data_IF_364138929475
#
_entry.id   IF_364138929475
#
_cell.length_a   1.000
_cell.length_b   1.000
_cell.length_c   1.000
_cell.angle_alpha   90.00
_cell.angle_beta   90.00
_cell.angle_gamma   90.00
#
_symmetry.space_group_name_H-M   'P 1'
#
loop_
_entity.id
_entity.type
_entity.pdbx_description
1 polymer ?
#
# COMPACT_ATOMS: atom_id res chain seq x y z
N UNK A 1 5.06 -33.07 -44.45
CA UNK A 1 5.06 -33.22 -42.90
C UNK A 1 4.91 -31.78 -42.04
N UNK A 2 4.11 -30.90 -42.50
CA UNK A 2 4.46 -29.24 -40.99
C UNK A 2 4.02 -29.58 -40.14
N UNK A 3 5.49 -29.01 -39.31
CA UNK A 3 5.60 -29.12 -37.95
C UNK A 3 5.50 -26.87 -37.71
N UNK A 4 4.45 -26.83 -37.99
CA UNK A 4 4.59 -25.70 -37.37
C UNK A 4 5.05 -25.52 -35.79
N UNK A 5 5.96 -24.46 -35.68
CA UNK A 5 6.73 -24.07 -34.46
C UNK A 5 6.23 -22.98 -33.82
N UNK A 6 4.76 -23.11 -33.05
CA UNK A 6 4.26 -21.78 -32.51
C UNK A 6 5.06 -21.11 -31.46
N UNK A 7 5.94 -19.94 -32.11
CA UNK A 7 6.69 -19.05 -30.87
C UNK A 7 5.61 -17.93 -30.41
N UNK A 8 5.43 -18.51 -29.27
CA UNK A 8 4.68 -17.74 -28.32
C UNK A 8 5.81 -16.36 -28.10
N UNK A 9 5.07 -15.40 -29.44
CA UNK A 9 5.78 -13.94 -28.74
C UNK A 9 5.25 -13.39 -27.99
N UNK A 10 5.82 -13.48 -26.93
CA UNK A 10 5.29 -13.07 -25.47
C UNK A 10 5.61 -11.07 -25.46
N UNK A 11 4.72 -10.34 -26.20
CA UNK A 11 5.22 -9.12 -26.59
C UNK A 11 4.97 -8.36 -25.01
N UNK A 12 6.61 -8.12 -24.97
CA UNK A 12 6.87 -7.24 -23.56
C UNK A 12 6.34 -5.48 -23.78
N UNK A 13 4.97 -6.05 -23.71
CA UNK A 13 5.07 -4.27 -23.39
C UNK A 13 5.48 -3.85 -22.08
N UNK A 14 6.28 -3.03 -22.41
CA UNK A 14 6.95 -2.01 -21.51
C UNK A 14 6.01 -1.33 -20.10
N UNK A 15 5.30 -2.23 -19.26
CA UNK A 15 5.00 -2.19 -18.16
C UNK A 15 6.85 -1.26 -17.40
N UNK A 16 6.17 -0.73 -16.50
CA UNK A 16 7.75 -0.53 -16.00
C UNK A 16 8.58 -0.68 -15.33
N UNK A 17 9.75 -1.48 -15.72
CA UNK A 17 10.89 -2.09 -15.06
C UNK A 17 10.10 -2.70 -13.21
N UNK A 18 9.12 -4.09 -13.26
CA UNK A 18 8.75 -4.37 -12.23
C UNK A 18 9.89 -5.10 -11.91
N UNK A 19 10.45 -4.94 -10.08
CA UNK A 19 11.50 -5.28 -9.29
C UNK A 19 11.04 -6.84 -9.55
N UNK A 20 11.94 -7.83 -9.47
CA UNK A 20 11.80 -8.92 -9.21
C UNK A 20 11.45 -9.38 -7.53
N UNK A 21 12.37 -8.46 -6.59
CA UNK A 21 12.21 -8.52 -5.26
C UNK A 21 11.25 -7.83 -4.66
N UNK A 22 10.97 -7.68 -3.63
CA UNK A 22 10.26 -6.72 -2.45
C UNK A 22 11.43 -5.29 -3.05
N UNK A 23 10.97 -4.45 -3.34
CA UNK A 23 11.92 -2.79 -3.09
C UNK A 23 12.05 -2.77 -1.94
N UNK A 24 13.04 -2.66 -1.51
CA UNK A 24 14.00 -2.39 -0.31
C UNK A 24 12.45 -1.91 0.47
N UNK A 25 12.65 -2.23 1.63
CA UNK A 25 11.41 -2.15 2.91
C UNK A 25 12.06 -0.58 3.50
N UNK A 26 11.29 0.55 2.48
CA UNK A 26 11.60 2.19 3.09
C UNK A 26 11.06 1.76 4.36
N UNK A 27 11.38 2.11 5.33
CA UNK A 27 11.50 2.40 6.84
C UNK A 27 10.42 4.08 6.65
N UNK A 28 9.46 4.17 6.32
CA UNK A 28 8.92 5.45 6.06
C UNK A 28 9.48 6.32 5.09
N UNK A 29 9.17 6.88 4.28
CA UNK A 29 9.73 7.94 3.57
C UNK A 29 9.36 8.93 3.91
N UNK A 30 9.87 10.07 4.02
CA UNK A 30 9.28 11.26 4.14
C UNK A 30 8.45 12.23 3.25
N UNK A 31 8.67 11.67 1.72
CA UNK A 31 7.51 11.76 1.20
C UNK A 31 6.45 10.65 0.57
N UNK A 32 5.15 10.75 0.33
CA UNK A 32 4.52 9.42 -0.30
C UNK A 32 5.58 9.57 -2.09
N UNK A 33 6.00 8.57 -2.56
CA UNK A 33 5.65 7.98 -3.60
C UNK A 33 4.49 6.90 -4.05
N UNK A 34 4.34 7.21 -5.33
CA UNK A 34 3.07 6.24 -5.38
C UNK A 34 3.66 4.97 -5.71
N UNK A 35 3.35 3.92 -4.88
CA UNK A 35 3.98 2.34 -4.71
C UNK A 35 2.40 1.22 -5.04
N UNK A 36 3.32 0.33 -5.62
CA UNK A 36 2.24 -1.08 -5.84
C UNK A 36 1.78 -1.28 -4.64
N UNK A 37 0.84 -1.30 -4.79
CA UNK A 37 -0.15 -1.89 -3.12
C UNK A 37 -0.18 -3.41 -3.24
N UNK A 38 -0.42 -4.32 -4.49
CA UNK A 38 -0.50 -5.84 -4.66
C UNK A 38 0.61 -6.67 -4.83
N UNK A 39 0.63 -7.82 -4.05
CA UNK A 39 1.72 -8.69 -4.60
C UNK A 39 3.09 -8.19 -3.97
N UNK A 40 3.20 -7.22 -2.92
CA UNK A 40 3.96 -6.67 -1.70
C UNK A 40 3.68 -6.88 -0.25
N UNK A 41 5.11 -7.22 0.30
CA UNK A 41 4.22 -7.42 1.70
C UNK A 41 3.65 -6.59 2.36
N UNK A 42 2.67 -6.75 3.37
CA UNK A 42 2.06 -6.13 4.21
C UNK A 42 2.77 -4.94 4.73
N UNK A 43 3.83 -4.66 5.33
CA UNK A 43 4.59 -3.98 5.93
C UNK A 43 5.11 -3.35 5.09
N UNK A 44 5.55 -3.24 3.83
CA UNK A 44 6.02 -2.42 3.14
C UNK A 44 4.92 -1.89 2.45
N UNK A 45 3.52 -2.14 1.90
CA UNK A 45 2.00 -1.53 1.86
C UNK A 45 1.71 -0.32 2.62
N UNK A 46 1.61 -1.22 4.17
CA UNK A 46 1.48 -0.04 4.92
C UNK A 46 2.35 1.36 5.41
N UNK A 47 3.77 1.12 5.22
CA UNK A 47 4.80 2.28 5.18
C UNK A 47 4.69 3.23 3.82
N UNK A 48 4.10 2.39 2.86
CA UNK A 48 3.84 3.55 1.62
C UNK A 48 2.35 4.26 2.22
N UNK A 49 1.77 3.37 2.68
CA UNK A 49 0.56 4.39 2.98
C UNK A 49 0.64 5.15 4.44
N UNK A 50 1.60 5.36 5.27
CA UNK A 50 2.19 5.78 6.29
C UNK A 50 1.90 7.49 5.97
N UNK A 51 3.00 8.40 5.27
CA UNK A 51 2.47 9.30 4.91
C UNK A 51 1.07 9.59 4.46
N UNK A 52 0.68 9.44 3.65
CA UNK A 52 -1.00 9.77 3.50
C UNK A 52 -1.78 9.94 4.58
N UNK A 53 -1.48 8.55 5.38
CA UNK A 53 -2.76 8.51 6.35
C UNK A 53 -2.72 9.68 7.96
N UNK A 54 -1.00 9.54 7.89
CA UNK A 54 -0.70 10.17 9.41
C UNK A 54 -0.32 11.39 9.13
N UNK A 55 0.36 11.71 7.69
CA UNK A 55 0.70 13.03 7.97
C UNK A 55 -0.31 14.03 6.74
N UNK A 56 -0.68 13.50 5.94
CA UNK A 56 -1.95 14.48 4.86
C UNK A 56 -2.96 14.01 5.61
N UNK A 57 -3.51 13.40 6.18
CA UNK A 57 -5.13 12.33 6.89
C UNK A 57 -5.65 13.25 8.06
N UNK A 58 -3.82 13.06 8.51
CA UNK A 58 -4.06 12.98 9.90
C UNK A 58 -4.77 11.88 11.07
N UNK A 59 -4.89 10.79 10.24
CA UNK A 59 -5.42 9.70 11.12
C UNK A 59 -4.44 9.13 12.09
N UNK A 60 -5.44 8.55 13.24
CA UNK A 60 -4.89 7.50 13.71
C UNK A 60 -5.45 6.26 14.31
N UNK A 61 -4.72 5.41 13.77
CA UNK A 61 -4.72 4.20 13.92
C UNK A 61 -5.31 3.64 15.55
N UNK A 62 -6.83 2.87 15.28
CA UNK A 62 -7.70 2.80 16.80
C UNK A 62 -8.01 1.17 16.59
N UNK A 63 -8.38 0.76 15.26
CA UNK A 63 -8.55 -0.47 15.77
C UNK A 63 -7.63 -1.72 14.72
N UNK A 64 -7.73 -2.56 14.85
CA UNK A 64 -6.95 -3.90 14.01
C UNK A 64 -7.30 -4.90 14.34
N UNK A 65 -7.57 -5.69 13.19
CA UNK A 65 -8.65 -6.79 13.30
C UNK A 65 -7.69 -8.05 11.93
N UNK A 66 -7.47 -9.03 12.71
CA UNK A 66 -7.27 -10.37 11.91
C UNK A 66 -8.10 -11.78 11.43
N UNK A 67 -8.51 -11.63 10.26
CA UNK A 67 -9.56 -13.02 10.35
C UNK A 67 -8.71 -14.04 9.34
N UNK A 68 -7.82 -14.30 9.74
CA UNK A 68 -6.87 -15.40 9.09
C UNK A 68 -7.27 -17.07 9.07
N UNK A 69 -7.26 -17.65 7.83
CA UNK A 69 -7.58 -19.24 8.54
C UNK A 69 -6.54 -19.78 9.26
N UNK A 70 -6.82 -20.95 9.72
CA UNK A 70 -6.13 -21.33 11.28
C UNK A 70 -5.22 -21.55 10.77
N UNK A 71 -4.44 -21.75 9.58
CA UNK A 71 -2.80 -22.17 9.51
C UNK A 71 -2.16 -20.85 8.94
N UNK A 72 -3.09 -19.60 9.23
CA UNK A 72 -2.57 -18.23 8.99
C UNK A 72 -1.88 -17.94 7.58
N UNK A 73 -2.71 -19.65 7.10
CA UNK A 73 -1.79 -18.66 5.45
C UNK A 73 -2.26 -18.13 4.41
N UNK A 74 -3.87 -17.72 4.83
CA UNK A 74 -4.42 -16.60 4.19
C UNK A 74 -5.85 -15.79 4.52
N UNK A 75 -6.30 -14.95 4.42
CA UNK A 75 -7.35 -14.41 4.94
C UNK A 75 -7.46 -13.00 4.69
N UNK A 76 -8.25 -12.58 5.75
CA UNK A 76 -8.03 -10.58 5.74
C UNK A 76 -7.52 -9.88 7.26
N UNK A 77 -6.76 -8.72 7.08
CA UNK A 77 -6.35 -7.81 8.10
C UNK A 77 -7.41 -6.80 7.65
N UNK A 78 -7.77 -6.22 8.71
CA UNK A 78 -9.04 -5.16 8.47
C UNK A 78 -8.54 -3.82 9.66
N UNK A 79 -7.66 -2.67 9.46
CA UNK A 79 -7.07 -1.60 10.11
C UNK A 79 -8.22 -0.46 10.10
N UNK A 80 -8.98 0.20 11.06
CA UNK A 80 -9.46 1.28 11.31
C UNK A 80 -8.36 2.28 12.07
N UNK A 81 -8.84 3.74 11.26
CA UNK A 81 -8.20 4.68 11.42
C UNK A 81 -9.17 5.91 11.90
N UNK A 82 -8.93 6.85 12.88
CA UNK A 82 -9.93 7.75 12.70
C UNK A 82 -9.09 9.39 12.79
N UNK A 83 -10.29 10.02 12.30
CA UNK A 83 -9.62 11.70 13.50
C UNK A 83 -10.37 12.09 13.63
N UNK A 84 -10.46 13.33 14.46
CA UNK A 84 -11.51 14.20 14.67
C UNK A 84 -11.53 15.64 13.96
N UNK A 85 -12.83 16.57 13.81
CA UNK A 85 -12.86 17.70 13.36
C UNK A 85 -13.98 18.29 13.97
N UNK A 86 -13.82 18.90 15.30
CA UNK A 86 -14.77 19.25 16.23
C UNK A 86 -15.17 18.52 17.28
N UNK A 87 -16.35 18.03 17.15
CA UNK A 87 -17.34 17.48 17.53
C UNK A 87 -17.28 16.27 17.03
N UNK A 88 -17.00 15.94 15.56
CA UNK A 88 -17.67 14.70 14.35
C UNK A 88 -16.29 14.06 14.21
N UNK A 89 -16.34 12.30 14.95
CA UNK A 89 -15.65 11.76 14.29
C UNK A 89 -15.55 10.71 13.09
N UNK A 90 -14.60 10.93 12.32
CA UNK A 90 -14.81 10.41 10.91
C UNK A 90 -13.75 9.10 10.90
N UNK A 91 -14.08 8.00 10.10
CA UNK A 91 -13.34 6.72 10.39
C UNK A 91 -13.23 6.23 8.83
N UNK A 92 -12.26 5.23 8.78
CA UNK A 92 -11.47 5.08 7.30
C UNK A 92 -10.85 3.30 7.98
N UNK A 93 -11.66 3.01 7.24
CA UNK A 93 -11.14 1.29 7.11
C UNK A 93 -10.28 0.47 5.83
N UNK A 94 -9.14 0.19 5.96
CA UNK A 94 -8.39 -0.26 4.79
C UNK A 94 -8.24 -1.70 5.60
N UNK A 95 -9.08 -2.91 4.47
CA UNK A 95 -8.97 -4.23 4.89
C UNK A 95 -8.46 -4.52 3.40
N UNK A 96 -6.96 -5.59 3.87
CA UNK A 96 -5.68 -6.35 3.43
C UNK A 96 -6.40 -7.40 2.84
N UNK A 97 -6.64 -7.92 1.77
CA UNK A 97 -6.75 -9.87 1.73
C UNK A 97 -5.21 -10.43 1.53
N UNK A 98 -5.23 -11.26 2.52
CA UNK A 98 -3.93 -11.49 2.07
C UNK A 98 -3.41 -12.89 1.51
N UNK A 99 -2.22 -13.39 1.64
CA UNK A 99 -1.45 -14.94 1.68
C UNK A 99 -0.23 -14.64 2.07
N UNK A 100 0.14 -16.04 2.59
CA UNK A 100 1.21 -16.12 2.79
C UNK A 100 2.03 -16.95 1.71
N UNK A 101 3.39 -16.42 1.54
CA UNK A 101 4.65 -16.50 0.91
C UNK A 101 5.97 -15.93 1.63
N UNK A 102 6.99 -17.14 1.54
CA UNK A 102 8.06 -17.09 1.78
C UNK A 102 8.12 -16.09 3.39
N UNK A 103 7.09 -16.71 4.03
CA UNK A 103 6.81 -16.46 5.91
C UNK A 103 6.27 -15.08 5.93
N UNK A 104 5.85 -14.26 4.65
CA UNK A 104 5.66 -12.76 4.69
C UNK A 104 3.92 -12.78 4.01
N UNK A 105 3.17 -11.88 4.85
CA UNK A 105 1.67 -11.76 4.59
C UNK A 105 1.94 -10.78 3.20
N UNK A 106 1.79 -11.53 1.94
CA UNK A 106 1.39 -10.18 0.67
C UNK A 106 -0.03 -9.98 0.42
N UNK A 107 -0.20 -8.61 0.01
CA UNK A 107 -1.79 -8.45 -0.05
C UNK A 107 -2.11 -9.03 -1.51
N UNK A 108 -2.79 -9.68 -1.81
CA UNK A 108 -3.70 -9.80 -2.93
C UNK A 108 -4.31 -8.79 -3.54
N UNK A 109 -5.17 -8.12 -2.77
CA UNK A 109 -6.15 -7.10 -2.56
C UNK A 109 -6.42 -5.91 -1.70
N UNK A 110 -6.41 -4.61 -2.05
CA UNK A 110 -7.16 -4.02 -0.83
C UNK A 110 -8.29 -2.87 -1.15
N UNK A 111 -9.02 -3.10 0.08
CA UNK A 111 -10.46 -2.06 0.01
C UNK A 111 -10.58 -1.06 0.46
N UNK A 112 -10.72 -0.14 0.78
CA UNK A 112 -10.80 1.27 1.57
C UNK A 112 -12.16 1.90 1.27
N UNK A 113 -12.88 1.97 2.48
CA UNK A 113 -13.81 2.15 2.85
C UNK A 113 -14.62 2.96 3.82
N UNK A 114 -15.59 3.73 4.05
CA UNK A 114 -15.52 4.76 5.52
C UNK A 114 -16.46 6.16 5.40
N UNK A 115 -16.30 6.95 6.14
CA UNK A 115 -16.70 8.77 6.29
C UNK A 115 -16.41 9.38 4.70
N UNK A 116 -17.60 9.38 3.34
CA UNK A 116 -17.21 9.80 2.29
C UNK A 116 -15.86 10.66 2.53
N UNK A 117 -15.59 11.67 3.25
CA UNK A 117 -14.48 13.09 3.05
C UNK A 117 -13.51 12.10 3.12
N UNK A 118 -13.36 11.14 3.65
CA UNK A 118 -11.78 10.47 4.44
C UNK A 118 -11.43 9.99 2.97
N UNK A 119 -12.28 8.91 2.54
CA UNK A 119 -12.10 7.91 1.25
C UNK A 119 -11.90 8.65 0.22
N UNK A 120 -12.40 9.25 -0.22
CA UNK A 120 -12.26 10.54 -1.32
C UNK A 120 -11.40 11.15 -1.00
N UNK A 121 -11.08 11.86 -0.32
CA UNK A 121 -8.87 12.64 0.12
C UNK A 121 -8.21 11.92 0.04
N UNK A 122 -8.15 10.73 0.39
CA UNK A 122 -7.37 9.28 0.57
C UNK A 122 -7.29 8.95 -0.86
N UNK A 123 -8.37 8.67 -1.41
CA UNK A 123 -8.08 8.67 -3.26
C UNK A 123 -7.43 9.37 -4.47
N UNK A 124 -7.86 11.00 -3.59
CA UNK A 124 -7.36 11.82 -4.24
C UNK A 124 -5.72 11.84 -4.13
N UNK A 125 -5.44 11.48 -2.95
CA UNK A 125 -3.99 11.82 -2.56
C UNK A 125 -3.19 10.41 -2.74
N UNK A 126 -4.11 9.54 -2.70
CA UNK A 126 -2.94 8.48 -3.13
C UNK A 126 -2.68 8.00 -4.29
N UNK A 127 -3.40 8.60 -5.60
CA UNK A 127 -3.41 8.27 -6.98
C UNK A 127 -3.35 9.74 -7.76
N UNK A 128 -2.84 10.83 -6.70
CA UNK A 128 -3.05 12.30 -7.24
C UNK A 128 -3.84 12.42 -8.24
N UNK A 129 -5.51 12.32 -8.75
CA UNK A 129 -6.16 11.91 -9.45
C UNK A 129 -6.88 13.45 -9.20
N UNK A 130 -7.13 14.11 -10.34
CA UNK A 130 -7.90 14.92 -10.27
C UNK A 130 -8.91 15.37 -10.81
N UNK A 131 -10.20 14.57 -9.89
CA UNK A 131 -11.09 14.59 -10.08
C UNK A 131 -12.10 15.96 -9.66
N UNK A 132 -13.00 16.81 -9.91
CA UNK A 132 -13.33 17.81 -9.48
C UNK A 132 -14.31 17.20 -8.38
N UNK A 133 -14.62 17.28 -6.97
CA UNK A 133 -15.76 16.92 -6.44
C UNK A 133 -16.72 16.77 -7.09
N UNK A 134 -17.44 17.88 -7.61
CA UNK A 134 -18.84 17.24 -8.86
C UNK A 134 -18.47 16.50 -9.48
N UNK A 135 -17.84 15.84 -9.79
CA UNK A 135 -17.39 14.93 -10.94
C UNK A 135 -18.33 13.37 -10.50
N UNK A 136 -17.43 13.48 -9.32
CA UNK A 136 -17.98 12.48 -8.63
C UNK A 136 -19.75 11.94 -8.46
N UNK A 137 -20.51 11.42 -9.06
CA UNK A 137 -21.53 11.60 -9.05
C UNK A 137 -22.16 9.74 -8.10
N UNK A 138 -23.39 10.07 -7.42
CA UNK A 138 -23.44 8.83 -6.28
C UNK A 138 -23.44 7.30 -7.55
N UNK A 139 -23.15 7.22 -8.43
CA UNK A 139 -23.23 6.01 -9.19
C UNK A 139 -21.82 5.56 -10.59
N UNK A 140 -20.86 6.83 -10.39
CA UNK A 140 -19.61 6.62 -11.41
C UNK A 140 -18.95 5.76 -10.21
N UNK A 141 -17.86 5.47 -11.55
CA UNK A 141 -16.93 3.99 -11.52
C UNK A 141 -15.88 4.60 -11.80
N UNK A 142 -14.79 5.28 -10.98
CA UNK A 142 -13.56 5.62 -11.70
C UNK A 142 -12.79 4.87 -11.80
N UNK A 143 -11.71 4.28 -12.52
CA UNK A 143 -11.03 3.43 -12.47
C UNK A 143 -9.38 4.65 -13.10
N UNK A 144 -8.67 4.08 -11.60
CA UNK A 144 -7.23 4.10 -12.35
C UNK A 144 -6.04 2.76 -12.21
N UNK A 145 -5.18 3.34 -13.30
CA UNK A 145 -4.15 1.40 -13.47
C UNK A 145 -2.87 2.68 -12.57
N UNK A 146 -2.11 1.49 -11.78
CA UNK A 146 -0.38 2.06 -11.67
C UNK A 146 -0.05 0.72 -11.21
N UNK A 147 0.88 0.95 -12.18
CA UNK A 147 1.82 -0.45 -12.20
C UNK A 147 1.20 -1.57 -12.73
N UNK A 148 0.62 -2.92 -11.75
CA UNK A 148 0.12 -3.81 -11.96
C UNK A 148 -1.06 -3.56 -10.97
N UNK A 149 -1.72 -2.80 -10.31
CA UNK A 149 -2.57 -1.83 -9.57
C UNK A 149 -3.78 -1.72 -10.53
N UNK A 150 -4.89 -2.55 -10.58
CA UNK A 150 -6.19 -2.25 -10.90
C UNK A 150 -7.16 -1.20 -9.95
N UNK A 151 -7.08 -0.10 -9.99
CA UNK A 151 -8.31 0.91 -8.68
C UNK A 151 -9.22 1.19 -9.25
N UNK A 152 -10.13 0.99 -8.32
CA UNK A 152 -11.51 1.34 -8.54
C UNK A 152 -12.08 2.17 -7.18
N UNK A 153 -12.47 3.68 -7.37
CA UNK A 153 -13.25 4.22 -6.78
C UNK A 153 -14.82 4.18 -7.23
N UNK A 154 -15.76 3.84 -6.11
CA UNK A 154 -17.14 3.74 -7.10
C UNK A 154 -17.72 4.19 -5.52
N UNK A 155 -19.19 4.18 -5.77
CA UNK A 155 -20.19 4.17 -4.51
C UNK A 155 -21.11 2.88 -3.94
N UNK A 156 -21.03 2.34 -2.84
CA UNK A 156 -21.40 1.63 -2.66
C UNK A 156 -22.66 1.98 -1.81
N UNK A 157 -24.19 1.94 -2.09
CA UNK A 157 -25.13 2.08 -1.25
C UNK A 157 -24.75 3.78 -0.39
N UNK A 158 -24.39 4.18 -1.65
CA UNK A 158 -24.14 5.73 -1.04
C UNK A 158 -22.88 6.52 -0.39
N UNK A 159 -22.48 5.13 -0.16
CA UNK A 159 -20.95 5.36 1.19
C UNK A 159 -19.74 4.95 -0.14
N UNK A 160 -18.54 5.93 -0.36
CA UNK A 160 -17.47 5.56 -1.37
C UNK A 160 -16.27 3.96 -1.15
N UNK A 161 -15.91 3.45 -1.87
CA UNK A 161 -15.29 1.94 -1.65
C UNK A 161 -14.53 2.32 -2.36
N UNK A 162 -12.74 1.84 -1.98
CA UNK A 162 -11.47 2.38 -3.35
C UNK A 162 -11.30 0.65 -3.21
N UNK A 163 -11.52 0.24 -4.38
CA UNK A 163 -11.03 -1.46 -4.15
C UNK A 163 -9.43 -1.29 -5.11
N UNK A 164 -8.55 -2.19 -5.07
CA UNK A 164 -7.38 -2.45 -5.36
C UNK A 164 -7.21 -3.82 -5.49
N UNK A 165 -7.03 -4.20 -7.07
CA UNK A 165 -6.76 -5.79 -7.17
C UNK A 165 -5.79 -5.82 -8.02
N UNK A 166 -4.62 -6.49 -7.99
CA UNK A 166 -3.76 -7.07 -9.63
C UNK A 166 -4.21 -7.18 -10.74
N UNK A 167 -4.00 -6.80 -11.54
CA UNK A 167 -3.94 -7.00 -13.10
C UNK A 167 -2.92 -8.11 -14.17
N UNK A 168 -2.12 -8.50 -13.27
CA UNK A 168 -1.41 -9.22 -13.83
C UNK A 168 -1.33 -10.57 -13.48
N UNK A 169 -1.50 -10.78 -12.12
CA UNK A 169 -1.39 -12.02 -10.86
C UNK A 169 -2.38 -12.57 -10.87
N UNK A 170 -3.23 -13.99 -11.38
CA UNK A 170 -4.49 -14.30 -10.63
C UNK A 170 -4.26 -15.07 -9.57
N UNK A 171 -3.43 -15.52 -8.65
CA UNK A 171 -3.01 -15.68 -7.89
C UNK A 171 -1.42 -15.94 -7.80
N UNK A 172 -0.93 -16.75 -6.07
CA UNK A 172 -0.10 -16.96 -5.57
C UNK A 172 0.90 -18.01 -6.17
N UNK A 173 0.44 -18.96 -7.31
CA UNK A 173 0.70 -19.40 -7.88
C UNK A 173 1.86 -18.72 -9.21
N UNK A 174 0.80 -17.74 -9.39
CA UNK A 174 1.37 -16.92 -10.71
C UNK A 174 2.07 -16.17 -10.67
N UNK A 175 2.49 -15.58 -9.41
CA UNK A 175 3.59 -14.89 -8.71
C UNK A 175 4.29 -15.23 -8.42
N UNK A 176 4.83 -16.70 -7.79
CA UNK A 176 5.83 -17.57 -7.35
C UNK A 176 6.60 -17.85 -8.98
N UNK A 177 5.82 -18.20 -9.88
CA UNK A 177 6.45 -18.70 -11.13
C UNK A 177 7.29 -17.38 -11.92
N UNK A 178 6.45 -15.90 -11.78
CA UNK A 178 7.08 -14.61 -12.01
C UNK A 178 8.08 -14.57 -11.59
N UNK A 179 8.37 -14.71 -9.92
CA UNK A 179 9.64 -14.05 -8.86
C UNK A 179 10.45 -14.91 -9.42
N UNK A 180 10.66 -16.52 -9.38
CA UNK A 180 11.23 -17.59 -9.85
C UNK A 180 12.04 -17.31 -10.95
N UNK A 181 11.14 -17.05 -12.15
CA UNK A 181 11.59 -16.60 -13.54
C UNK A 181 12.46 -15.58 -13.42
N UNK A 182 12.29 -14.51 -12.50
CA UNK A 182 12.70 -13.18 -12.71
C UNK A 182 13.87 -13.26 -12.03
N UNK A 183 13.73 -13.86 -10.76
CA UNK A 183 15.36 -14.23 -9.84
C UNK A 183 16.53 -15.26 -10.79
N UNK A 184 15.78 -15.47 -11.82
CA UNK A 184 16.89 -16.85 -12.81
C UNK A 184 17.56 -15.58 -13.96
N UNK A 185 16.66 -15.05 -14.10
CA UNK A 185 16.91 -14.30 -15.17
C UNK A 185 18.01 -12.91 -14.27
N UNK A 186 17.75 -12.17 -13.25
CA UNK A 186 18.34 -11.46 -12.76
C UNK A 186 19.75 -12.14 -12.17
N UNK A 187 20.25 -13.77 -11.72
CA UNK A 187 21.31 -13.91 -11.26
C UNK A 187 21.71 -14.16 -12.79
N UNK A 188 21.46 -15.15 -14.04
CA UNK A 188 21.92 -14.75 -15.08
C UNK A 188 22.46 -13.31 -15.84
N UNK A 189 22.18 -12.55 -15.18
CA UNK A 189 22.15 -11.07 -15.73
C UNK A 189 23.50 -10.46 -14.76
N UNK A 190 23.48 -10.96 -13.92
CA UNK A 190 24.06 -10.34 -12.52
C UNK A 190 25.07 -11.15 -11.45
N UNK A 191 25.38 -12.28 -12.05
CA UNK A 191 26.36 -13.12 -11.44
C UNK A 191 25.56 -13.75 -9.94
N UNK A 192 24.52 -12.96 -8.93
CA UNK A 192 24.08 -13.11 -7.53
C UNK A 192 22.56 -13.58 -8.31
N UNK A 193 22.25 -13.79 -6.84
CA UNK A 193 20.43 -14.38 -6.45
C UNK A 193 20.32 -13.06 -5.27
N UNK A 194 21.12 -12.02 -4.74
CA UNK A 194 20.86 -11.38 -4.02
C UNK A 194 20.83 -10.04 -4.67
N UNK A 195 19.56 -9.13 -4.45
CA UNK A 195 19.53 -7.71 -4.98
C UNK A 195 20.62 -6.70 -4.55
N UNK A 196 21.61 -6.20 -5.65
CA UNK A 196 22.29 -5.82 -4.98
C UNK A 196 22.05 -4.24 -4.51
N UNK A 197 22.12 -4.24 -3.04
CA UNK A 197 21.82 -3.08 -1.91
C UNK A 197 22.28 -1.78 -2.59
N UNK A 198 21.24 -0.99 -3.27
CA UNK A 198 21.34 0.69 -3.79
C UNK A 198 21.51 1.44 -3.06
N UNK A 199 21.06 1.40 -1.69
CA UNK A 199 21.08 2.31 -0.52
C UNK A 199 22.75 1.78 0.01
N UNK A 200 23.22 3.05 0.59
CA UNK A 200 24.85 3.11 1.74
C UNK A 200 24.11 2.66 2.60
N UNK A 201 25.05 2.08 3.59
CA UNK A 201 24.15 2.14 5.24
C UNK A 201 24.38 3.49 5.56
N UNK A 202 24.77 4.18 5.36
CA UNK A 202 24.55 5.71 5.87
C UNK A 202 23.21 6.12 5.79
N UNK A 203 22.90 5.83 4.30
CA UNK A 203 21.59 6.34 4.16
C UNK A 203 20.16 5.87 5.18
N UNK A 204 20.14 4.16 4.97
CA UNK A 204 19.47 3.57 6.08
C UNK A 204 19.60 4.34 7.84
N UNK A 205 20.89 4.17 8.21
CA UNK A 205 20.94 4.49 9.56
C UNK A 205 20.45 6.37 9.38
N UNK A 206 20.38 7.40 8.86
CA UNK A 206 20.05 8.40 8.47
C UNK A 206 18.60 8.31 8.62
N UNK A 207 18.08 7.16 7.88
CA UNK A 207 16.17 7.54 7.87
C UNK A 207 15.83 6.78 8.88
N UNK A 208 16.69 5.93 9.86
CA UNK A 208 16.33 5.51 11.25
C UNK A 208 16.40 6.10 12.24
N UNK A 209 17.67 7.19 12.36
CA UNK A 209 17.53 8.59 13.06
C UNK A 209 16.94 9.21 12.82
N UNK A 210 16.13 10.19 11.74
CA UNK A 210 14.88 10.74 11.29
C UNK A 210 13.78 10.15 12.19
N UNK A 211 13.79 9.36 12.11
CA UNK A 211 12.27 8.35 12.19
C UNK A 211 12.05 8.63 13.87
N UNK A 212 13.38 7.79 14.61
CA UNK A 212 13.43 8.19 16.05
C UNK A 212 13.16 9.61 16.81
N UNK A 213 14.18 10.65 15.96
CA UNK A 213 13.90 11.77 16.13
C UNK A 213 12.10 12.39 16.04
N UNK A 214 11.73 11.74 15.09
CA UNK A 214 10.15 11.99 14.60
C UNK A 214 9.48 11.74 15.46
N UNK A 215 9.38 10.51 16.53
CA UNK A 215 9.01 9.72 16.84
C UNK A 215 9.16 10.56 18.88
N UNK A 216 10.17 10.73 18.98
CA UNK A 216 10.77 11.63 20.24
C UNK A 216 9.98 12.82 20.11
N UNK A 217 10.16 13.60 19.04
CA UNK A 217 9.47 14.94 18.76
C UNK A 217 7.65 14.61 19.27
N UNK A 218 7.09 13.79 18.44
CA UNK A 218 5.36 14.14 18.54
C UNK A 218 5.25 13.65 19.79
N UNK A 219 6.10 12.21 20.62
CA UNK A 219 6.33 12.52 22.18
C UNK A 219 5.88 13.98 23.26
N UNK A 220 7.11 14.10 23.01
CA UNK A 220 7.20 16.01 23.12
C UNK A 220 5.98 17.00 23.12
N UNK A 221 5.67 17.12 21.87
CA UNK A 221 4.73 17.57 21.62
C UNK A 221 2.59 17.31 22.16
N UNK A 222 2.84 16.02 22.56
CA UNK A 222 2.00 15.33 22.95
C UNK A 222 1.73 15.42 24.39
N UNK A 223 3.37 15.89 25.43
CA UNK A 223 3.27 16.20 26.48
C UNK A 223 3.26 17.53 27.09
N UNK A 224 3.68 18.50 26.12
CA UNK A 224 3.34 19.64 25.91
C UNK A 224 1.94 20.14 25.67
N UNK A 225 0.92 19.89 25.39
CA UNK A 225 0.28 19.78 24.59
C UNK A 225 -0.79 19.37 26.45
N UNK A 226 -0.37 18.52 26.78
CA UNK A 226 -1.30 17.36 28.22
C UNK A 226 -1.01 18.49 29.08
N UNK A 227 0.53 18.91 29.05
CA UNK A 227 0.83 20.33 30.25
C UNK A 227 -0.41 21.30 30.17
N UNK A 228 -0.64 21.94 29.36
CA UNK A 228 -1.12 22.98 28.73
C UNK A 228 -2.64 22.94 28.74
N UNK A 229 -2.57 21.63 28.66
CA UNK A 229 -4.65 21.39 29.02
C UNK A 229 -4.51 21.31 31.01
N UNK A 230 -3.93 21.12 31.12
CA UNK A 230 -3.84 20.79 33.23
C UNK A 230 -3.70 22.61 33.44
N UNK A 231 -2.76 23.14 32.90
CA UNK A 231 -3.13 24.70 33.31
C UNK A 231 -3.61 25.54 33.13
N UNK A 232 -4.82 25.01 32.25
CA UNK A 232 -6.18 25.41 32.24
C UNK A 232 -7.89 25.26 32.43
N UNK A 233 -7.67 24.30 33.37
CA UNK A 233 -8.62 23.76 34.14
C UNK A 233 -8.24 24.25 35.56
#
# INVERSE_FOLDING_TARGET
MKTTLLFILISALSFGQISPYYGEQEVYASQYQYRQMTYYDLAAVESNLHFILHNNLKLNQVDSKENLKDDVSSGTITTTYSTSVGRDVYRMQIKYDVALFEDQHIVKSMTVSGSPYLVTKFYLMAWRTKIQEGDLKKNELVKNYYLQDDISYQFHNGKPVITIKNRQFQGLGDFAAFREGSKASYISKYGTAEPLQISSADEQKQKEASFEASKKLKKKEELDAFKQRLNQN
#
